data_IF_566275653256
#
_entry.id   IF_566275653256
#
_cell.length_a   1.000
_cell.length_b   1.000
_cell.length_c   1.000
_cell.angle_alpha   90.00
_cell.angle_beta   90.00
_cell.angle_gamma   90.00
#
_symmetry.space_group_name_H-M   'P 1'
#
loop_
_entity.id
_entity.type
_entity.pdbx_description
1 polymer ?
#
# COMPACT_ATOMS: atom_id res chain seq x y z
N UNK A 1 -7.71 22.26 -59.53
CA UNK A 1 -8.14 21.03 -59.34
C UNK A 1 -6.21 20.79 -59.31
N UNK A 2 -6.75 19.67 -58.20
CA UNK A 2 -5.95 18.46 -58.16
C UNK A 2 -4.21 18.40 -57.98
N UNK A 3 -3.71 18.55 -56.93
CA UNK A 3 -1.95 18.42 -56.80
C UNK A 3 -2.31 16.91 -56.61
N UNK A 4 -1.40 15.85 -56.83
CA UNK A 4 -0.99 14.85 -56.98
C UNK A 4 0.22 14.25 -56.08
N UNK A 5 0.25 13.61 -55.29
CA UNK A 5 1.73 12.41 -54.91
C UNK A 5 2.80 13.06 -54.86
N UNK A 6 3.03 12.88 -53.51
CA UNK A 6 4.19 12.59 -52.86
C UNK A 6 4.19 11.51 -51.63
N UNK A 7 4.21 10.21 -52.16
CA UNK A 7 4.37 8.80 -51.60
C UNK A 7 5.40 9.22 -50.34
N UNK A 8 4.96 8.94 -49.23
CA UNK A 8 6.18 9.18 -48.43
C UNK A 8 5.41 8.28 -47.26
N UNK A 9 6.23 6.79 -47.73
CA UNK A 9 6.18 5.68 -46.75
C UNK A 9 7.12 6.43 -45.47
N UNK A 10 6.50 6.23 -44.87
CA UNK A 10 6.27 6.75 -42.95
C UNK A 10 7.18 4.82 -42.80
N UNK A 11 8.14 4.97 -42.78
CA UNK A 11 8.96 3.51 -41.61
C UNK A 11 7.52 3.02 -40.72
N UNK A 12 7.68 2.05 -40.45
CA UNK A 12 6.37 1.32 -39.45
C UNK A 12 7.51 0.76 -39.02
N UNK A 13 8.19 1.17 -37.87
CA UNK A 13 8.89 1.08 -36.96
C UNK A 13 7.97 -0.44 -35.73
N UNK A 14 7.84 -1.16 -36.62
CA UNK A 14 7.30 -2.54 -35.53
C UNK A 14 7.98 -3.15 -34.68
N UNK A 15 8.51 -2.08 -33.88
CA UNK A 15 9.52 -2.80 -32.73
C UNK A 15 8.13 -3.42 -31.72
N UNK A 16 8.17 -4.72 -32.41
CA UNK A 16 7.62 -6.03 -31.80
C UNK A 16 8.10 -5.73 -30.25
N UNK A 17 7.66 -5.15 -28.90
CA UNK A 17 8.12 -5.10 -27.63
C UNK A 17 8.08 -6.68 -26.97
N UNK A 18 9.19 -7.30 -26.78
CA UNK A 18 8.70 -8.62 -26.18
C UNK A 18 8.03 -8.46 -24.93
N UNK A 19 7.46 -9.08 -24.73
CA UNK A 19 6.95 -9.30 -23.43
C UNK A 19 6.10 -8.57 -22.37
N UNK A 20 5.41 -7.36 -23.19
CA UNK A 20 4.02 -6.41 -22.44
C UNK A 20 3.33 -7.59 -21.87
N UNK A 21 3.23 -7.83 -20.38
CA UNK A 21 1.94 -8.10 -19.33
C UNK A 21 0.89 -7.39 -19.27
N UNK A 22 -0.30 -7.40 -20.51
CA UNK A 22 -1.48 -6.92 -19.89
C UNK A 22 -1.90 -7.36 -18.56
N UNK A 23 -2.21 -5.88 -18.31
CA UNK A 23 -3.08 -5.77 -16.79
C UNK A 23 -4.17 -6.10 -16.85
N UNK A 24 -4.99 -6.42 -16.18
CA UNK A 24 -6.60 -6.01 -15.93
C UNK A 24 -6.73 -4.60 -15.41
N UNK A 25 -7.34 -3.40 -15.84
CA UNK A 25 -8.10 -2.30 -15.23
C UNK A 25 -8.21 -2.48 -13.97
N UNK A 26 -8.72 -2.92 -13.36
CA UNK A 26 -8.49 -3.23 -11.91
C UNK A 26 -7.82 -3.69 -11.13
N UNK A 27 -6.78 -3.86 -11.44
CA UNK A 27 -5.18 -4.59 -11.41
C UNK A 27 -4.74 -3.11 -11.42
N UNK A 28 -4.61 -2.44 -12.61
CA UNK A 28 -4.24 -1.10 -12.54
C UNK A 28 -4.41 -0.55 -11.40
N UNK A 29 -5.94 -0.54 -11.00
CA UNK A 29 -6.22 0.50 -10.35
C UNK A 29 -5.81 0.20 -8.42
N UNK A 30 -5.61 -1.21 -8.45
CA UNK A 30 -5.12 -1.82 -6.90
C UNK A 30 -3.64 -1.24 -7.08
N UNK A 31 -2.95 -1.51 -8.40
CA UNK A 31 -1.89 -1.13 -8.90
C UNK A 31 -1.43 0.12 -8.03
N UNK A 32 -1.82 1.10 -8.73
CA UNK A 32 -1.68 2.80 -8.92
C UNK A 32 -2.09 3.41 -6.92
N UNK A 33 -3.39 2.77 -6.61
CA UNK A 33 -3.62 2.53 -5.20
C UNK A 33 -2.70 2.03 -4.17
N UNK A 34 -1.96 1.08 -4.36
CA UNK A 34 -0.80 0.29 -3.35
C UNK A 34 -0.12 1.74 -3.36
N UNK A 35 0.53 1.49 -2.00
CA UNK A 35 1.43 1.94 -1.00
C UNK A 35 2.91 2.21 -1.96
N UNK A 36 3.49 3.62 -1.73
CA UNK A 36 4.61 3.53 -2.67
C UNK A 36 5.71 2.85 -1.49
N UNK A 37 6.66 2.06 -2.46
CA UNK A 37 7.58 1.76 -1.11
C UNK A 37 9.23 2.16 -1.11
N UNK A 38 9.91 1.88 -1.01
CA UNK A 38 11.29 2.01 -0.97
C UNK A 38 12.48 1.06 -0.89
N UNK A 39 12.68 0.83 -2.51
CA UNK A 39 13.34 -1.25 -2.52
C UNK A 39 11.88 -1.58 -3.62
N UNK A 40 12.58 -2.77 -4.01
CA UNK A 40 11.99 -3.79 -4.91
C UNK A 40 10.47 -3.99 -4.73
N UNK A 41 9.49 -3.88 -5.45
CA UNK A 41 8.64 -4.08 -6.03
C UNK A 41 7.87 -4.57 -7.22
N UNK A 42 8.24 -5.91 -7.14
CA UNK A 42 7.69 -6.13 -8.57
C UNK A 42 6.33 -6.55 -9.38
N UNK A 43 6.10 -5.74 -10.14
CA UNK A 43 4.44 -5.69 -10.76
C UNK A 43 3.74 -7.02 -11.09
N UNK A 44 4.92 -7.69 -12.06
CA UNK A 44 4.69 -9.07 -12.39
C UNK A 44 4.37 -9.96 -11.32
N UNK A 45 5.12 -9.78 -10.49
CA UNK A 45 4.70 -10.76 -9.21
C UNK A 45 4.14 -10.30 -8.19
N UNK A 46 3.45 -9.27 -8.31
CA UNK A 46 2.61 -8.92 -7.50
C UNK A 46 1.25 -9.39 -8.17
N UNK A 47 1.29 -8.98 -9.46
CA UNK A 47 0.15 -9.55 -10.68
C UNK A 47 -0.25 -10.99 -10.43
N UNK A 48 0.84 -11.75 -10.35
CA UNK A 48 0.95 -13.06 -10.29
C UNK A 48 -0.16 -13.77 -8.65
N UNK A 49 0.45 -13.33 -7.59
CA UNK A 49 0.11 -13.37 -6.32
C UNK A 49 -2.11 -12.93 -5.88
N UNK A 50 -1.64 -12.02 -6.85
CA UNK A 50 -3.62 -10.95 -6.91
C UNK A 50 -3.91 -11.75 -7.72
N UNK A 51 -3.76 -12.74 -9.08
CA UNK A 51 -4.39 -13.95 -10.01
C UNK A 51 -4.76 -14.68 -9.20
N UNK A 52 -3.84 -15.56 -8.06
CA UNK A 52 -4.30 -16.86 -7.61
C UNK A 52 -5.37 -16.46 -6.10
N UNK A 53 -5.64 -15.25 -6.09
CA UNK A 53 -6.40 -15.22 -5.06
C UNK A 53 -7.70 -14.93 -5.65
N UNK A 54 -7.78 -14.40 -7.12
CA UNK A 54 -9.45 -13.95 -8.07
C UNK A 54 -9.55 -15.70 -8.49
N UNK A 55 -8.38 -16.79 -8.67
CA UNK A 55 -8.86 -18.19 -8.80
C UNK A 55 -9.19 -19.29 -6.96
N UNK A 56 -9.15 -18.16 -6.15
CA UNK A 56 -9.70 -18.83 -5.03
C UNK A 56 -10.92 -18.35 -4.54
N UNK A 57 -11.53 -17.17 -5.45
CA UNK A 57 -12.82 -16.83 -5.29
C UNK A 57 -13.29 -15.21 -4.59
N UNK A 58 -11.72 -14.81 -4.41
CA UNK A 58 -11.76 -13.60 -3.48
C UNK A 58 -11.97 -12.42 -5.08
N UNK A 59 -13.31 -11.34 -4.37
CA UNK A 59 -13.28 -10.64 -5.27
C UNK A 59 -12.33 -9.48 -5.67
N UNK A 60 -12.04 -8.91 -6.63
CA UNK A 60 -11.15 -8.00 -6.75
C UNK A 60 -11.39 -6.71 -6.04
N UNK A 61 -12.47 -6.39 -5.34
CA UNK A 61 -13.00 -5.23 -4.68
C UNK A 61 -12.60 -5.36 -3.18
N UNK A 62 -12.39 -6.65 -2.90
CA UNK A 62 -12.27 -6.76 -1.35
C UNK A 62 -10.68 -6.60 -1.18
N UNK A 63 -9.58 -7.00 -2.11
CA UNK A 63 -8.55 -6.96 -2.15
C UNK A 63 -8.22 -5.24 -2.16
N UNK A 64 -8.77 -4.67 -3.43
CA UNK A 64 -8.93 -2.79 -3.54
C UNK A 64 -9.23 -2.24 -2.25
N UNK A 65 -10.05 -3.21 -1.76
CA UNK A 65 -10.46 -2.07 -0.41
C UNK A 65 -8.98 -2.78 0.70
N UNK A 66 -8.86 -3.60 0.77
CA UNK A 66 -7.58 -4.02 1.55
C UNK A 66 -6.06 -3.12 1.56
N UNK A 67 -6.23 -2.93 0.50
CA UNK A 67 -5.13 -1.69 -0.37
C UNK A 67 -5.53 -0.53 0.27
N UNK A 68 -6.68 0.32 0.05
CA UNK A 68 -7.11 1.36 0.71
C UNK A 68 -6.88 1.34 2.59
N UNK A 69 -7.03 0.74 3.09
CA UNK A 69 -7.32 0.17 4.49
C UNK A 69 -5.83 0.46 4.91
N UNK A 70 -5.02 -0.54 4.00
CA UNK A 70 -3.52 -0.65 4.42
C UNK A 70 -2.74 1.19 3.67
N UNK A 71 -3.22 1.88 2.71
CA UNK A 71 -3.11 3.14 2.39
C UNK A 71 -2.73 4.08 3.55
N UNK A 72 -4.33 3.73 4.26
CA UNK A 72 -4.63 4.74 5.25
C UNK A 72 -3.98 4.82 6.76
N UNK A 73 -3.70 3.19 6.93
CA UNK A 73 -2.46 2.98 8.05
C UNK A 73 -1.24 3.53 7.99
N UNK A 74 -0.46 3.38 6.68
CA UNK A 74 0.73 3.56 6.77
C UNK A 74 0.72 5.26 6.53
N UNK A 75 -0.21 5.71 6.06
CA UNK A 75 -0.31 7.29 6.41
C UNK A 75 -0.39 7.81 7.61
N UNK A 76 -1.34 6.88 8.16
CA UNK A 76 -1.48 7.57 9.96
C UNK A 76 -0.03 7.24 10.23
N UNK A 77 0.25 6.41 10.35
CA UNK A 77 1.58 5.89 10.66
C UNK A 77 2.82 6.42 10.76
N UNK A 78 3.31 7.36 9.34
CA UNK A 78 4.09 7.83 8.96
C UNK A 78 5.34 7.03 8.04
N UNK A 79 4.48 5.73 7.36
CA UNK A 79 5.26 5.14 6.94
C UNK A 79 5.32 4.72 5.16
N UNK A 80 4.31 5.81 4.72
CA UNK A 80 4.54 5.55 3.71
C UNK A 80 6.02 5.62 2.65
N UNK A 81 6.20 5.41 1.84
CA UNK A 81 7.35 5.26 0.94
C UNK A 81 8.53 5.19 1.66
N UNK A 82 8.38 4.21 2.67
CA UNK A 82 9.89 3.76 3.41
C UNK A 82 9.77 2.14 3.04
N UNK A 83 10.93 1.47 3.26
CA UNK A 83 11.53 0.43 3.19
C UNK A 83 10.14 -0.81 4.40
N UNK A 84 9.48 -0.07 4.38
CA UNK A 84 8.30 -1.35 5.84
C UNK A 84 7.57 -1.47 4.75
N UNK A 85 6.99 -0.33 4.20
CA UNK A 85 5.71 -0.74 2.94
C UNK A 85 5.69 -2.13 2.57
N UNK A 86 4.86 -2.83 3.07
CA UNK A 86 5.10 -4.56 2.26
C UNK A 86 4.88 -4.37 0.98
N UNK A 87 5.60 -5.71 0.35
CA UNK A 87 5.97 -5.87 -0.95
C UNK A 87 4.18 -6.42 -1.64
N UNK A 88 3.92 -5.73 -2.67
CA UNK A 88 2.66 -6.16 -3.40
C UNK A 88 2.74 -8.03 -3.51
N UNK A 89 3.86 -8.54 -3.72
CA UNK A 89 3.51 -10.05 -3.52
C UNK A 89 3.15 -10.46 -2.33
N UNK A 90 4.02 -10.32 -0.87
CA UNK A 90 3.25 -10.48 0.17
C UNK A 90 2.25 -10.10 0.45
N UNK A 91 1.83 -8.90 -0.27
CA UNK A 91 0.46 -8.63 0.58
C UNK A 91 -0.76 -9.12 -0.33
N UNK A 92 -0.99 -9.53 -1.24
CA UNK A 92 -1.83 -10.45 -2.35
C UNK A 92 -0.94 -11.95 -2.34
N UNK A 93 -0.07 -12.04 -1.22
CA UNK A 93 -0.17 -13.27 -0.85
C UNK A 93 -1.04 -14.61 -0.48
N UNK A 94 -0.02 -16.00 -0.04
CA UNK A 94 -1.11 -16.95 0.37
C UNK A 94 -1.72 -16.60 2.07
N UNK A 95 -1.15 -15.61 2.57
CA UNK A 95 -1.46 -15.01 3.96
C UNK A 95 -2.41 -14.33 4.09
N UNK A 96 -2.76 -13.91 2.70
CA UNK A 96 -4.01 -12.67 2.18
C UNK A 96 -4.21 -11.44 3.11
N UNK A 97 -3.13 -10.97 3.13
CA UNK A 97 -2.85 -9.71 4.24
C UNK A 97 -3.53 -8.32 3.95
N UNK A 98 -4.12 -8.29 2.72
CA UNK A 98 -5.37 -7.38 2.67
C UNK A 98 -6.20 -7.55 3.46
N UNK A 99 -6.81 -8.69 3.93
CA UNK A 99 -7.67 -9.10 4.68
C UNK A 99 -8.22 -8.44 6.10
N UNK A 100 -6.50 -7.91 6.49
CA UNK A 100 -6.28 -7.62 8.01
C UNK A 100 -6.76 -6.25 7.83
N UNK A 101 -7.56 -6.07 8.95
CA UNK A 101 -8.06 -4.58 9.60
C UNK A 101 -7.41 -3.50 9.46
N UNK A 102 -5.96 -3.17 9.44
CA UNK A 102 -5.30 -2.05 9.24
C UNK A 102 -5.77 -1.46 9.95
N UNK A 103 -6.24 -1.25 11.42
CA UNK A 103 -7.28 -0.28 12.37
C UNK A 103 -5.99 0.60 12.23
N UNK A 104 -6.22 1.76 12.33
CA UNK A 104 -5.69 3.16 12.65
C UNK A 104 -5.18 3.73 14.26
N UNK A 105 -3.77 3.71 14.44
CA UNK A 105 -3.88 4.01 15.37
C UNK A 105 -4.75 5.31 16.04
N UNK A 106 -5.34 5.10 17.28
CA UNK A 106 -6.14 5.83 18.04
C UNK A 106 -5.37 7.58 17.93
N UNK A 107 -5.37 8.59 17.11
CA UNK A 107 -4.88 9.66 17.66
C UNK A 107 -5.70 10.13 19.07
N UNK A 108 -4.68 9.95 20.20
CA UNK A 108 -5.03 9.93 21.31
C UNK A 108 -5.92 10.75 21.23
N UNK A 109 -6.78 11.20 22.11
CA UNK A 109 -7.69 11.87 22.78
C UNK A 109 -6.79 12.61 23.67
N UNK A 110 -6.02 13.92 23.60
CA UNK A 110 -5.42 14.47 24.33
C UNK A 110 -4.65 14.52 25.47
N UNK A 111 -3.55 13.66 24.84
CA UNK A 111 -2.17 13.26 25.05
C UNK A 111 -1.12 14.04 24.95
N UNK A 112 -1.43 15.63 25.28
CA UNK A 112 -0.05 16.12 25.42
C UNK A 112 0.24 15.61 26.65
N UNK A 113 1.19 14.89 26.33
CA UNK A 113 2.08 14.69 27.68
C UNK A 113 3.29 15.91 27.47
N UNK A 114 2.63 16.46 28.04
CA UNK A 114 3.45 17.85 28.57
C UNK A 114 4.29 17.09 29.61
N UNK A 115 5.62 17.13 29.24
CA UNK A 115 6.63 16.19 30.32
C UNK A 115 7.10 16.96 31.48
N UNK A 116 6.32 18.16 31.47
CA UNK A 116 6.04 19.17 33.31
C UNK A 116 4.32 19.15 33.38
N UNK A 117 3.83 18.07 33.33
CA UNK A 117 2.83 17.77 34.73
C UNK A 117 3.08 16.52 35.22
N UNK A 118 3.92 16.59 36.16
CA UNK A 118 3.95 15.77 37.12
C UNK A 118 2.44 15.94 38.20
N UNK A 119 2.33 14.60 38.39
CA UNK A 119 1.34 14.69 39.28
C UNK A 119 1.70 15.27 40.51
N UNK A 120 0.75 16.04 41.64
CA UNK A 120 1.12 16.40 42.74
C UNK A 120 1.84 15.18 43.27
N UNK A 121 2.96 15.12 44.22
CA UNK A 121 3.34 14.55 44.74
C UNK A 121 2.27 13.85 46.16
N UNK A 122 1.96 12.78 46.30
CA UNK A 122 1.19 12.28 47.13
C UNK A 122 2.05 12.31 48.69
N UNK A 123 1.81 13.02 49.04
CA UNK A 123 2.70 13.76 51.05
C UNK A 123 2.16 12.57 51.68
N UNK A 124 1.42 11.36 51.31
CA UNK A 124 0.97 10.51 52.68
C UNK A 124 2.09 9.41 52.14
N UNK A 125 2.97 9.23 53.19
CA UNK A 125 3.99 8.20 53.86
C UNK A 125 3.02 7.23 54.41
N UNK A 126 2.89 5.77 53.29
CA UNK A 126 2.18 4.80 53.86
C UNK A 126 3.10 4.36 54.97
N UNK A 127 2.27 3.69 56.51
CA UNK A 127 2.88 3.51 57.83
C UNK A 127 2.99 2.17 57.55
N UNK A 128 4.60 2.34 58.45
CA UNK A 128 5.83 0.96 57.85
C UNK A 128 6.81 1.09 57.33
N UNK A 129 6.85 2.53 56.88
CA UNK A 129 8.30 2.47 55.92
C UNK A 129 9.42 3.20 57.48
N UNK A 130 10.20 2.06 57.90
CA UNK A 130 11.30 2.44 59.10
C UNK A 130 12.09 1.96 58.34
N UNK A 131 13.12 2.66 58.51
CA UNK A 131 14.70 2.41 58.12
C UNK A 131 15.19 1.48 58.99
#
# INVERSE_FOLDING_TARGET
AIQREADRVVPENTGQSVGRVDYPDVFEQVWREYPLRAGANPKKSAFSAWKARLREGVPPEAMLDGVRRYARYLAATGKTGTEFVQRATTFFGPDRNFENPWLLPVSGTNNQRCVNHISEPDNEIPPGFRG
#
